data_IF_429701042882
#
_entry.id   IF_429701042882
#
_cell.length_a   1.000
_cell.length_b   1.000
_cell.length_c   1.000
_cell.angle_alpha   90.00
_cell.angle_beta   90.00
_cell.angle_gamma   90.00
#
_symmetry.space_group_name_H-M   'P 1'
#
loop_
_entity.id
_entity.type
_entity.pdbx_description
1 polymer ?
#
# COMPACT_ATOMS: atom_id res chain seq x y z
N UNK A 1 -2.57 12.29 26.54
CA UNK A 1 -3.14 12.05 25.79
C UNK A 1 -4.20 13.08 25.51
N UNK A 2 -4.91 14.25 25.33
CA UNK A 2 -5.96 15.31 25.23
C UNK A 2 -6.79 14.37 24.18
N UNK A 3 -7.87 14.08 25.33
CA UNK A 3 -9.20 13.58 24.70
C UNK A 3 -9.94 15.09 23.95
N UNK A 4 -10.47 15.25 23.20
CA UNK A 4 -10.67 16.31 22.72
C UNK A 4 -11.58 17.22 23.50
N UNK A 5 -10.95 18.56 23.46
CA UNK A 5 -11.30 19.46 24.61
C UNK A 5 -11.35 19.10 25.87
N UNK A 6 -10.43 18.25 25.94
CA UNK A 6 -10.07 18.23 27.36
C UNK A 6 -8.80 18.68 27.69
N UNK A 7 -8.07 19.07 29.07
CA UNK A 7 -6.94 19.41 29.20
C UNK A 7 -5.90 18.15 29.16
N UNK A 8 -4.38 18.56 28.67
CA UNK A 8 -3.27 17.72 28.48
C UNK A 8 -3.10 17.17 30.17
N UNK A 9 -3.00 15.96 29.82
CA UNK A 9 -2.48 15.25 31.03
C UNK A 9 -1.33 14.25 30.41
N UNK A 10 -0.50 14.48 31.43
CA UNK A 10 0.72 13.70 31.14
C UNK A 10 0.40 12.41 31.60
N UNK A 11 1.42 11.22 30.84
CA UNK A 11 0.87 9.74 31.17
C UNK A 11 2.54 9.39 30.99
N UNK A 12 2.80 8.15 31.66
CA UNK A 12 3.95 7.57 32.06
C UNK A 12 4.27 6.77 31.15
N UNK A 13 2.84 6.08 30.71
CA UNK A 13 3.00 4.89 29.65
C UNK A 13 1.75 5.37 28.75
N UNK A 14 1.58 4.98 27.61
CA UNK A 14 0.32 5.17 26.65
C UNK A 14 0.62 3.80 25.40
N UNK A 15 -0.21 3.22 25.20
CA UNK A 15 -0.42 1.96 24.10
C UNK A 15 -1.90 2.60 23.54
N UNK A 16 -1.57 2.90 22.19
CA UNK A 16 -2.95 3.24 21.00
C UNK A 16 -2.92 2.02 19.34
N UNK A 17 -4.11 2.07 19.41
CA UNK A 17 -4.15 0.92 18.07
C UNK A 17 -3.54 1.53 16.90
N UNK A 18 -2.95 1.07 16.23
CA UNK A 18 -2.14 1.49 15.08
C UNK A 18 -3.39 2.14 13.89
N UNK A 19 -4.15 1.33 13.82
CA UNK A 19 -5.49 2.01 12.98
C UNK A 19 -6.30 3.54 13.64
N UNK A 20 -6.09 3.79 14.39
CA UNK A 20 -6.75 4.89 14.55
C UNK A 20 -5.47 5.86 14.79
N UNK A 21 -4.29 5.88 14.20
CA UNK A 21 -3.23 6.84 13.72
C UNK A 21 -3.34 7.46 12.52
N UNK A 22 -3.56 8.85 12.16
CA UNK A 22 -3.71 9.31 10.72
C UNK A 22 -2.51 10.06 10.57
N UNK A 23 -2.00 10.44 11.39
CA UNK A 23 -0.39 11.41 11.49
C UNK A 23 0.56 11.04 12.18
N UNK A 24 1.70 10.97 11.81
CA UNK A 24 2.88 10.58 12.28
C UNK A 24 4.13 12.03 11.74
N UNK A 25 4.63 12.40 12.87
CA UNK A 25 5.39 13.76 13.40
C UNK A 25 6.69 12.71 13.34
N UNK A 26 7.28 12.62 12.41
CA UNK A 26 9.22 12.47 12.01
C UNK A 26 10.45 13.53 12.60
N UNK A 27 10.99 13.09 12.51
CA UNK A 27 12.42 13.93 12.90
C UNK A 27 12.48 14.31 11.19
N UNK A 28 13.21 15.90 11.10
CA UNK A 28 13.41 16.10 9.72
C UNK A 28 15.00 15.76 8.86
N UNK A 29 15.58 14.74 9.94
CA UNK A 29 16.54 14.24 9.60
C UNK A 29 16.67 12.77 9.05
N UNK A 30 15.29 12.09 9.64
CA UNK A 30 15.45 10.77 9.38
C UNK A 30 15.06 10.46 7.47
N UNK A 31 16.24 9.73 7.27
CA UNK A 31 16.18 9.05 5.73
C UNK A 31 15.59 8.80 5.13
N UNK A 32 14.02 9.02 4.93
CA UNK A 32 12.44 8.49 4.47
C UNK A 32 12.70 7.56 2.96
N UNK A 33 13.73 8.25 2.19
CA UNK A 33 14.10 7.15 1.16
C UNK A 33 14.74 6.46 1.01
N UNK A 34 15.34 5.95 2.20
CA UNK A 34 15.87 4.43 2.56
C UNK A 34 15.41 3.81 3.17
N UNK A 35 14.23 4.49 3.97
CA UNK A 35 13.14 3.72 5.07
C UNK A 35 12.16 3.36 4.08
N UNK A 36 11.75 3.86 3.27
CA UNK A 36 10.00 3.57 2.58
C UNK A 36 10.53 3.18 0.81
N UNK A 37 11.62 2.06 1.40
CA UNK A 37 11.69 1.00 0.32
C UNK A 37 10.79 -0.16 0.35
N UNK A 38 10.23 -0.47 -0.13
CA UNK A 38 9.86 -1.53 -0.21
C UNK A 38 10.38 -2.91 -0.79
N UNK A 39 11.43 -3.20 0.68
CA UNK A 39 12.34 -4.48 0.30
C UNK A 39 11.40 -5.66 0.52
N UNK A 40 10.20 -5.66 0.45
CA UNK A 40 9.39 -7.18 -0.19
C UNK A 40 10.02 -7.67 -1.23
N UNK A 41 10.18 -8.83 -1.33
CA UNK A 41 10.67 -9.71 -2.32
C UNK A 41 9.10 -9.41 -3.16
N UNK A 42 9.59 -8.61 -4.64
CA UNK A 42 8.81 -8.57 -5.58
C UNK A 42 7.87 -10.32 -5.72
N UNK A 43 6.58 -10.10 -5.79
CA UNK A 43 5.56 -11.36 -5.78
C UNK A 43 5.94 -11.83 -7.68
N UNK A 44 6.91 -12.74 -7.46
CA UNK A 44 7.21 -13.35 -9.19
C UNK A 44 6.34 -13.70 -10.25
N UNK A 45 4.44 -13.28 -9.94
CA UNK A 45 4.03 -13.75 -10.22
C UNK A 45 2.97 -12.61 -11.42
N UNK A 46 3.32 -12.66 -12.36
CA UNK A 46 2.84 -12.11 -13.50
C UNK A 46 1.95 -12.74 -13.72
N UNK A 47 0.48 -12.66 -13.39
CA UNK A 47 -0.49 -13.05 -14.16
C UNK A 47 -1.11 -11.86 -14.91
N UNK A 48 -0.27 -11.73 -16.12
CA UNK A 48 -0.84 -10.97 -17.14
C UNK A 48 -1.63 -12.05 -18.08
N UNK A 49 -2.59 -11.98 -18.08
CA UNK A 49 -3.60 -12.54 -19.36
C UNK A 49 -4.74 -11.71 -20.02
N UNK A 50 -4.29 -10.63 -20.07
CA UNK A 50 -5.30 -9.21 -20.64
C UNK A 50 -5.48 -9.98 -21.60
N UNK A 51 -7.22 -10.41 -21.32
CA UNK A 51 -7.79 -11.04 -22.48
C UNK A 51 -9.43 -9.79 -22.75
N UNK A 52 -9.01 -8.83 -22.97
CA UNK A 52 -10.06 -7.91 -23.32
C UNK A 52 -9.53 -7.46 -24.92
N UNK A 53 -10.81 -7.73 -25.53
CA UNK A 53 -10.57 -6.68 -27.03
C UNK A 53 -9.34 -6.68 -28.04
N UNK A 54 -10.38 -7.26 -29.35
CA UNK A 54 -9.24 -6.90 -30.98
C UNK A 54 -9.32 -7.53 -31.61
N UNK A 55 -9.70 -8.46 -32.73
CA UNK A 55 -9.63 -7.98 -33.70
C UNK A 55 -8.50 -8.81 -34.72
N UNK A 56 -8.56 -9.39 -35.55
CA UNK A 56 -8.20 -9.79 -36.87
C UNK A 56 -7.79 -11.21 -37.87
N UNK A 57 -8.55 -11.47 -38.56
CA UNK A 57 -8.30 -12.59 -39.73
C UNK A 57 -8.61 -14.07 -39.53
N UNK A 58 -9.49 -14.41 -40.68
CA UNK A 58 -9.26 -15.36 -41.05
C UNK A 58 -7.72 -15.95 -41.62
N UNK A 59 -7.95 -17.11 -42.45
CA UNK A 59 -8.83 -17.92 -43.15
C UNK A 59 -8.60 -19.47 -42.71
N UNK A 60 -9.61 -20.26 -43.57
CA UNK A 60 -9.05 -21.51 -43.82
C UNK A 60 -10.09 -22.74 -43.31
N UNK A 61 -10.75 -23.38 -43.71
CA UNK A 61 -10.71 -24.57 -44.06
C UNK A 61 -11.01 -26.11 -43.11
N UNK A 62 -12.16 -26.39 -43.43
CA UNK A 62 -13.24 -27.52 -42.37
C UNK A 62 -12.46 -28.51 -42.90
N UNK A 63 -12.82 -30.32 -43.14
CA UNK A 63 -13.92 -30.62 -42.88
C UNK A 63 -14.13 -31.48 -41.89
N UNK A 64 -15.01 -32.21 -40.38
CA UNK A 64 -15.57 -33.14 -39.96
C UNK A 64 -16.74 -33.01 -39.11
#
# INVERSE_FOLDING_TARGET
MTTKGQDPIALDTMNIRGSTIRYFILPDSLPLDTLLVDDAPKPKNKARKETDRGGRGGPRGGPR
#
